data_IF_364748670886
#
_entry.id   IF_364748670886
#
_cell.length_a   1.000
_cell.length_b   1.000
_cell.length_c   1.000
_cell.angle_alpha   90.00
_cell.angle_beta   90.00
_cell.angle_gamma   90.00
#
_symmetry.space_group_name_H-M   'P 1'
#
loop_
_entity.id
_entity.type
_entity.pdbx_description
1 polymer ?
#
# COMPACT_ATOMS: atom_id res chain seq x y z
N UNK A 1 -11.38 -26.12 4.36
CA UNK A 1 -10.78 -25.86 2.96
C UNK A 1 -11.20 -24.87 2.56
N UNK A 2 -12.29 -24.51 2.72
CA UNK A 2 -12.71 -23.13 1.75
C UNK A 2 -12.72 -22.10 2.78
N UNK A 3 -12.80 -21.92 3.73
CA UNK A 3 -12.25 -20.46 5.07
C UNK A 3 -10.30 -20.69 4.29
N UNK A 4 -9.58 -21.55 4.45
CA UNK A 4 -7.61 -21.36 4.55
C UNK A 4 -7.89 -20.74 3.58
N UNK A 5 -8.47 -20.87 1.98
CA UNK A 5 -8.05 -20.80 0.87
C UNK A 5 -8.59 -19.40 0.41
N UNK A 6 -9.97 -18.97 1.39
CA UNK A 6 -10.30 -17.48 1.19
C UNK A 6 -9.43 -16.41 2.30
N UNK A 7 -8.67 -16.92 3.29
CA UNK A 7 -7.96 -16.38 4.12
C UNK A 7 -6.53 -15.85 3.38
N UNK A 8 -5.95 -16.90 2.69
CA UNK A 8 -4.99 -16.66 1.98
C UNK A 8 -4.93 -15.84 1.04
N UNK A 9 -6.28 -15.71 0.23
CA UNK A 9 -6.66 -15.00 -0.77
C UNK A 9 -6.77 -13.54 0.08
N UNK A 10 -7.05 -13.26 1.05
CA UNK A 10 -7.50 -12.40 1.75
C UNK A 10 -6.10 -11.55 2.09
N UNK A 11 -5.26 -12.11 2.86
CA UNK A 11 -3.93 -11.96 3.13
C UNK A 11 -3.08 -11.96 1.30
N UNK A 12 -3.24 -12.45 0.45
CA UNK A 12 -2.91 -11.99 -0.62
C UNK A 12 -2.93 -11.01 -1.35
N UNK A 13 -3.91 -10.14 -1.10
CA UNK A 13 -4.46 -9.61 -1.60
C UNK A 13 -4.30 -8.06 -0.75
N UNK A 14 -4.25 -7.87 0.82
CA UNK A 14 -3.60 -7.14 1.45
C UNK A 14 -2.37 -6.94 1.37
N UNK A 15 -1.29 -8.52 1.08
CA UNK A 15 -0.03 -8.05 0.86
C UNK A 15 0.24 -7.01 -0.78
N UNK A 16 -0.29 -7.66 -1.79
CA UNK A 16 -0.19 -6.53 -2.72
C UNK A 16 -1.09 -5.05 -2.53
N UNK A 17 -2.01 -5.42 -1.73
CA UNK A 17 -2.27 -3.77 -1.83
C UNK A 17 -1.30 -2.91 -1.19
N UNK A 18 -0.70 -3.50 0.19
CA UNK A 18 0.67 -2.64 1.00
C UNK A 18 1.85 -2.63 -0.17
N UNK A 19 2.19 -3.40 -0.96
CA UNK A 19 2.77 -3.22 -1.95
C UNK A 19 2.75 -2.21 -2.95
N UNK A 20 1.64 -1.91 -3.73
CA UNK A 20 0.88 -0.92 -4.30
C UNK A 20 1.00 0.59 -3.88
N UNK A 21 0.82 0.49 -2.76
CA UNK A 21 1.40 1.65 -1.64
C UNK A 21 2.63 1.85 -1.55
N UNK A 22 3.03 1.08 -1.32
CA UNK A 22 5.15 1.10 -1.30
C UNK A 22 5.12 1.72 -2.17
N UNK A 23 5.28 1.03 -3.28
CA UNK A 23 6.04 1.23 -4.75
C UNK A 23 5.23 2.62 -5.22
N UNK A 24 4.53 3.19 -4.98
CA UNK A 24 3.35 4.67 -5.03
C UNK A 24 4.29 5.47 -4.24
N UNK A 25 5.04 5.36 -3.53
CA UNK A 25 5.79 6.07 -2.36
C UNK A 25 7.01 6.33 -2.63
N UNK A 26 8.11 5.17 -3.27
CA UNK A 26 8.91 5.06 -3.48
C UNK A 26 9.14 6.22 -5.25
N UNK A 27 8.02 5.71 -5.82
CA UNK A 27 8.03 6.13 -7.48
C UNK A 27 7.69 7.90 -6.93
N UNK A 28 7.06 8.42 -6.28
CA UNK A 28 6.88 10.02 -6.20
C UNK A 28 8.41 10.37 -5.45
N UNK A 29 8.89 9.86 -4.52
CA UNK A 29 10.31 10.07 -3.42
C UNK A 29 11.36 9.56 -4.80
N UNK A 30 11.42 9.23 -5.43
CA UNK A 30 12.54 8.80 -6.64
C UNK A 30 11.99 9.53 -7.91
N UNK A 31 11.27 9.79 -8.00
CA UNK A 31 10.75 11.21 -9.35
C UNK A 31 11.89 12.30 -9.62
N UNK A 32 12.16 12.27 -10.72
CA UNK A 32 13.35 13.54 -10.96
C UNK A 32 12.13 14.60 -11.56
N UNK A 33 11.88 15.56 -10.85
CA UNK A 33 11.09 16.32 -11.14
C UNK A 33 11.90 17.22 -12.47
N UNK A 34 12.95 17.37 -12.56
CA UNK A 34 13.47 18.02 -14.06
C UNK A 34 13.29 17.24 -15.10
N UNK A 35 12.67 16.13 -15.40
CA UNK A 35 12.25 15.13 -16.13
C UNK A 35 10.68 15.43 -16.42
N UNK A 36 10.17 15.70 -15.07
CA UNK A 36 8.86 15.74 -15.21
C UNK A 36 7.96 17.34 -15.53
N UNK A 37 9.26 18.31 -15.44
CA UNK A 37 8.93 19.66 -15.57
C UNK A 37 8.99 20.10 -16.72
N UNK A 38 10.18 19.63 -17.88
CA UNK A 38 10.54 19.65 -19.49
C UNK A 38 8.99 18.52 -19.68
N UNK A 39 8.49 17.40 -19.35
CA UNK A 39 7.78 17.12 -20.28
C UNK A 39 6.10 17.66 -19.93
N UNK A 40 5.84 18.46 -18.86
CA UNK A 40 4.76 19.40 -18.63
C UNK A 40 4.78 20.49 -19.72
N UNK A 41 6.26 21.21 -19.77
CA UNK A 41 6.55 22.26 -20.72
C UNK A 41 6.26 22.03 -21.73
N UNK A 42 6.14 20.63 -22.47
CA UNK A 42 6.05 19.78 -23.71
C UNK A 42 4.65 20.10 -24.00
N UNK A 43 3.38 19.94 -23.09
CA UNK A 43 2.33 19.72 -22.98
C UNK A 43 1.63 18.59 -22.07
N UNK A 44 2.71 17.60 -21.65
CA UNK A 44 2.25 16.24 -21.38
C UNK A 44 1.10 16.30 -19.95
N UNK A 45 0.04 16.82 -19.88
CA UNK A 45 -1.31 17.25 -18.72
C UNK A 45 -0.54 16.07 -17.64
N UNK A 46 -0.25 14.61 -17.73
CA UNK A 46 0.09 13.50 -16.78
C UNK A 46 1.42 13.80 -16.05
N UNK A 47 2.48 14.76 -16.75
CA UNK A 47 3.59 14.89 -16.33
C UNK A 47 3.12 16.04 -15.29
N UNK A 48 2.54 17.21 -15.60
CA UNK A 48 2.32 17.98 -15.16
C UNK A 48 1.76 17.96 -13.82
N UNK A 49 0.65 17.20 -13.61
CA UNK A 49 0.06 16.19 -12.24
C UNK A 49 1.55 15.65 -11.62
N UNK A 50 2.15 14.74 -12.07
CA UNK A 50 3.06 14.29 -11.57
C UNK A 50 4.01 15.13 -11.22
N UNK A 51 4.43 15.95 -11.40
CA UNK A 51 5.33 17.52 -10.69
C UNK A 51 4.63 17.81 -9.69
N UNK A 52 3.37 18.21 -9.72
CA UNK A 52 2.66 18.82 -8.71
C UNK A 52 2.51 18.06 -7.53
N UNK A 53 2.76 16.53 -7.43
CA UNK A 53 2.68 15.59 -6.81
C UNK A 53 3.80 15.62 -5.98
N UNK A 54 5.01 15.73 -6.92
CA UNK A 54 6.60 15.46 -6.59
C UNK A 54 7.00 16.98 -5.65
N UNK A 55 6.24 17.88 -5.94
CA UNK A 55 6.76 19.31 -5.65
C UNK A 55 6.18 19.58 -4.37
N UNK A 56 4.86 18.99 -3.64
CA UNK A 56 4.30 18.93 -2.55
C UNK A 56 3.98 17.40 -2.56
N UNK A 57 5.02 16.29 -1.96
CA UNK A 57 4.62 14.90 -1.78
C UNK A 57 3.92 14.63 -0.64
N UNK A 58 4.59 15.69 0.38
CA UNK A 58 4.23 15.59 1.78
C UNK A 58 2.46 14.68 1.98
N UNK A 59 1.59 15.95 1.23
CA UNK A 59 0.08 15.19 1.64
C UNK A 59 -0.24 14.00 0.73
N UNK A 60 0.42 13.81 -0.20
CA UNK A 60 0.62 12.05 -1.06
C UNK A 60 0.79 11.16 -0.18
N UNK A 61 1.81 11.38 0.32
CA UNK A 61 2.86 10.47 1.53
C UNK A 61 2.07 10.29 2.40
N UNK A 62 1.25 11.23 2.96
CA UNK A 62 0.42 10.89 4.17
C UNK A 62 -0.55 10.26 3.88
N UNK A 63 -1.27 10.27 2.90
CA UNK A 63 -2.42 9.65 2.46
C UNK A 63 -2.17 7.77 2.19
N UNK A 64 -1.30 8.01 1.12
CA UNK A 64 -0.71 6.49 1.05
C UNK A 64 -0.33 5.77 2.46
N UNK A 65 0.22 6.27 3.30
CA UNK A 65 1.07 5.87 4.98
C UNK A 65 -0.37 6.05 5.67
N UNK A 66 -1.49 6.23 5.90
CA UNK A 66 -2.84 6.40 5.86
C UNK A 66 -3.08 4.55 5.41
N UNK A 67 -3.26 4.95 3.97
CA UNK A 67 -3.56 3.28 3.19
C UNK A 67 -2.85 2.18 4.22
N UNK A 68 -1.05 2.31 4.03
CA UNK A 68 -0.39 1.22 4.63
C UNK A 68 -0.86 0.90 5.94
N UNK A 69 -1.53 1.36 6.89
CA UNK A 69 -1.57 0.99 8.29
C UNK A 69 -2.87 0.68 8.25
N UNK A 70 -4.09 0.99 7.35
CA UNK A 70 -5.37 0.22 7.54
C UNK A 70 -4.82 -1.24 7.23
N UNK A 71 -4.33 -1.37 5.82
CA UNK A 71 -3.95 -2.52 5.07
C UNK A 71 -3.20 -3.43 6.15
N UNK A 72 -2.46 -2.64 6.84
CA UNK A 72 -1.43 -3.53 8.58
C UNK A 72 -2.43 -4.10 9.32
N UNK A 73 -3.74 -3.06 9.68
CA UNK A 73 -4.74 -3.49 10.79
C UNK A 73 -5.60 -4.42 10.46
N UNK A 74 -6.01 -4.27 9.11
CA UNK A 74 -6.92 -5.77 8.29
C UNK A 74 -5.72 -6.83 8.06
N UNK A 75 -4.36 -6.75 7.72
CA UNK A 75 -4.01 -7.88 7.82
C UNK A 75 -3.85 -8.75 8.87
N UNK A 76 -3.20 -7.70 10.06
CA UNK A 76 -3.54 -8.27 11.91
C UNK A 76 -4.62 -8.31 12.59
N UNK A 77 -5.71 -8.19 11.78
CA UNK A 77 -6.98 -8.55 12.49
C UNK A 77 -7.55 -9.94 11.64
N UNK A 78 -7.19 -10.14 10.35
CA UNK A 78 -7.25 -11.10 9.85
C UNK A 78 -6.83 -12.74 10.31
N UNK A 79 -5.09 -11.89 10.52
CA UNK A 79 -4.52 -13.23 10.75
C UNK A 79 -4.30 -13.25 12.40
N UNK A 80 -4.58 -12.37 12.56
CA UNK A 80 -4.59 -12.53 14.39
C UNK A 80 -6.07 -13.50 15.07
N UNK A 81 -6.94 -13.64 14.02
CA UNK A 81 -7.96 -14.30 13.94
C UNK A 81 -7.86 -16.04 14.21
N UNK A 82 -7.17 -16.08 13.16
CA UNK A 82 -6.83 -17.08 12.96
C UNK A 82 -5.54 -17.90 13.84
N UNK A 83 -4.79 -16.97 14.03
CA UNK A 83 -3.54 -17.34 15.14
C UNK A 83 -4.04 -17.79 16.48
N UNK A 84 -5.26 -17.06 16.63
CA UNK A 84 -5.89 -16.79 18.24
C UNK A 84 -6.53 -17.68 18.36
N UNK A 85 -7.20 -18.48 17.23
CA UNK A 85 -8.05 -19.45 17.26
C UNK A 85 -6.69 -21.15 17.70
N UNK A 86 -5.61 -20.90 16.63
CA UNK A 86 -4.95 -21.75 16.81
C UNK A 86 -3.91 -22.37 18.19
N UNK A 87 -3.90 -20.78 18.62
CA UNK A 87 -3.15 -20.73 19.71
C UNK A 87 -4.05 -21.33 21.18
N UNK A 88 -5.47 -21.09 21.00
CA UNK A 88 -6.08 -21.55 22.02
C UNK A 88 -6.41 -22.80 21.97
N UNK A 89 -6.37 -23.84 20.95
CA UNK A 89 -6.64 -24.71 20.63
C UNK A 89 -5.30 -25.76 21.51
N UNK A 90 -4.23 -25.30 20.89
CA UNK A 90 -2.68 -25.61 21.56
C UNK A 90 -2.87 -25.35 22.99
N UNK A 91 -3.44 -24.61 23.60
CA UNK A 91 -3.56 -24.68 25.19
C UNK A 91 -4.65 -25.11 25.72
N UNK A 92 -5.07 -25.82 25.25
CA UNK A 92 -6.12 -26.39 26.29
C UNK A 92 -5.96 -28.23 25.38
N UNK A 93 -4.86 -28.48 25.42
CA UNK A 93 -4.14 -29.79 25.34
C UNK A 93 -3.33 -29.93 26.41
#
# INVERSE_FOLDING_TARGET
MNSIAFELFVLALLILANGLFAMSEIAVVSARKTRLQQQAEEGDRRARVALDLANAPNQFLATIQIGISLVGVLAGAFGGATVAEKLSDALQD
#
